data_IF_796765741318
#
_entry.id   IF_796765741318
#
_cell.length_a   1.000
_cell.length_b   1.000
_cell.length_c   1.000
_cell.angle_alpha   90.00
_cell.angle_beta   90.00
_cell.angle_gamma   90.00
#
_symmetry.space_group_name_H-M   'P 1'
#
loop_
_entity.id
_entity.type
_entity.pdbx_description
1 polymer ?
#
# COMPACT_ATOMS: atom_id res chain seq x y z
N UNK A 1 8.05 -0.22 31.77
CA UNK A 1 7.77 -1.13 31.77
C UNK A 1 6.58 -0.36 32.73
N UNK A 2 5.56 0.04 32.02
CA UNK A 2 4.18 0.90 33.35
C UNK A 2 3.46 -0.11 34.28
N UNK A 3 3.65 -0.44 35.37
CA UNK A 3 3.27 -1.72 36.73
C UNK A 3 2.61 -0.58 37.78
N UNK A 4 1.13 -1.53 38.10
CA UNK A 4 0.40 -0.81 38.94
C UNK A 4 0.82 -1.59 40.69
N UNK A 5 1.27 -0.29 41.40
CA UNK A 5 1.18 -1.03 42.91
C UNK A 5 -0.01 -0.94 43.29
N UNK A 6 -0.72 -2.27 43.55
CA UNK A 6 -2.20 -2.52 43.80
C UNK A 6 -2.05 -2.15 45.20
N UNK A 7 -1.19 -2.35 46.39
CA UNK A 7 -1.09 -2.13 47.54
C UNK A 7 -1.77 -0.44 48.17
N UNK A 8 -0.62 0.52 46.94
CA UNK A 8 -0.55 1.85 47.37
C UNK A 8 -1.91 1.95 46.51
N UNK A 9 -2.39 1.86 45.21
CA UNK A 9 -3.53 2.53 44.41
C UNK A 9 -4.69 2.50 45.63
N UNK A 10 -4.87 1.06 46.37
CA UNK A 10 -5.92 0.63 47.76
C UNK A 10 -6.24 1.53 48.66
N UNK A 11 -4.67 2.27 49.13
CA UNK A 11 -4.36 2.65 49.96
C UNK A 11 -4.87 4.25 49.83
N UNK A 12 -4.32 4.83 48.59
CA UNK A 12 -4.42 6.14 47.85
C UNK A 12 -6.20 6.20 48.08
N UNK A 13 -6.94 5.32 47.29
CA UNK A 13 -8.86 5.27 46.89
C UNK A 13 -8.92 5.47 48.37
N UNK A 14 -8.40 4.59 49.89
CA UNK A 14 -9.11 4.75 50.77
C UNK A 14 -8.91 6.09 51.49
N UNK A 15 -7.55 7.14 51.53
CA UNK A 15 -7.52 8.00 51.93
C UNK A 15 -7.42 9.27 51.34
N UNK A 16 -7.16 9.42 49.91
CA UNK A 16 -6.99 10.27 49.28
C UNK A 16 -7.84 10.14 47.92
N UNK A 17 -9.32 9.49 47.99
CA UNK A 17 -10.80 9.16 47.00
C UNK A 17 -10.51 10.52 46.12
N UNK A 18 -11.05 11.45 46.98
CA UNK A 18 -11.24 12.78 46.28
C UNK A 18 -10.34 13.88 45.27
N UNK A 19 -9.18 13.64 45.96
CA UNK A 19 -7.78 14.01 44.97
C UNK A 19 -7.74 13.00 43.91
N UNK A 20 -7.93 11.54 44.23
CA UNK A 20 -7.88 10.71 42.77
C UNK A 20 -9.21 10.76 41.78
N UNK A 21 -9.95 11.15 42.08
CA UNK A 21 -11.15 11.67 41.63
C UNK A 21 -10.91 13.19 40.72
N UNK A 22 -10.53 14.10 41.20
CA UNK A 22 -9.79 15.11 41.12
C UNK A 22 -8.62 14.77 39.53
N UNK A 23 -8.22 14.04 39.91
CA UNK A 23 -6.86 14.00 39.17
C UNK A 23 -7.06 13.32 37.80
N UNK A 24 -8.69 12.82 37.70
CA UNK A 24 -9.31 12.35 36.21
C UNK A 24 -10.57 12.76 35.67
N UNK A 25 -10.82 13.93 36.48
CA UNK A 25 -12.55 14.40 36.31
C UNK A 25 -12.21 16.13 36.58
N UNK A 26 -10.93 16.72 36.99
CA UNK A 26 -11.36 17.96 36.58
C UNK A 26 -10.61 18.81 35.06
N UNK A 27 -10.82 19.82 34.99
CA UNK A 27 -10.75 20.37 33.71
C UNK A 27 -9.57 20.09 33.03
N UNK A 28 -8.74 19.82 34.11
CA UNK A 28 -6.98 19.50 34.03
C UNK A 28 -6.79 18.57 33.88
N UNK A 29 -7.59 17.62 34.46
CA UNK A 29 -7.55 15.84 34.67
C UNK A 29 -7.33 15.46 33.34
N UNK A 30 -7.05 14.13 33.41
CA UNK A 30 -6.24 13.10 32.59
C UNK A 30 -7.25 12.70 31.72
N UNK A 31 -8.47 12.56 32.55
CA UNK A 31 -9.97 12.27 31.61
C UNK A 31 -9.82 13.31 30.20
N UNK A 32 -9.84 14.44 30.40
CA UNK A 32 -10.22 15.53 30.00
C UNK A 32 -9.44 15.91 28.66
N UNK A 33 -7.97 15.67 29.18
CA UNK A 33 -6.69 15.63 28.71
C UNK A 33 -6.95 14.60 27.22
N UNK A 34 -7.01 13.55 28.08
CA UNK A 34 -7.41 12.43 26.77
C UNK A 34 -8.51 12.58 26.14
N UNK A 35 -9.67 13.03 26.58
CA UNK A 35 -10.47 13.28 25.38
C UNK A 35 -10.47 14.47 24.23
N UNK A 36 -9.69 15.32 24.62
CA UNK A 36 -9.59 16.42 23.75
C UNK A 36 -8.35 16.34 23.11
N UNK A 37 -7.62 15.25 23.16
CA UNK A 37 -6.81 14.72 22.15
C UNK A 37 -7.52 14.04 21.09
N UNK A 38 -8.46 13.27 21.69
CA UNK A 38 -9.33 12.08 20.84
C UNK A 38 -9.75 12.58 19.88
N UNK A 39 -10.90 13.92 20.81
CA UNK A 39 -11.60 14.91 19.61
C UNK A 39 -10.46 15.75 18.41
N UNK A 40 -9.55 16.33 18.98
CA UNK A 40 -8.67 16.97 17.68
C UNK A 40 -8.18 15.73 17.02
N UNK A 41 -7.77 14.60 17.37
CA UNK A 41 -6.84 13.51 16.20
C UNK A 41 -8.23 12.84 15.32
N UNK A 42 -9.20 12.81 15.58
CA UNK A 42 -10.79 12.52 15.15
C UNK A 42 -11.47 13.67 14.21
N UNK A 43 -10.95 15.23 14.52
CA UNK A 43 -11.65 15.98 13.83
C UNK A 43 -12.09 15.96 12.37
N UNK A 44 -13.07 15.91 11.96
CA UNK A 44 -13.64 15.63 10.36
C UNK A 44 -14.05 16.95 10.08
N UNK A 45 -14.12 17.73 10.72
CA UNK A 45 -14.29 19.74 9.81
C UNK A 45 -13.55 19.95 8.93
N UNK A 46 -12.97 21.20 8.60
CA UNK A 46 -11.78 21.40 7.84
C UNK A 46 -11.34 21.27 6.49
N UNK A 47 -10.57 21.74 5.75
CA UNK A 47 -10.15 21.35 4.56
C UNK A 47 -8.80 20.31 5.06
N UNK A 48 -8.07 19.82 4.18
CA UNK A 48 -7.23 18.86 4.10
C UNK A 48 -5.74 19.30 4.86
N UNK A 49 -5.34 18.85 5.81
CA UNK A 49 -4.14 20.00 6.44
C UNK A 49 -4.71 20.33 8.19
N UNK A 50 -6.16 20.67 7.82
CA UNK A 50 -6.31 21.25 9.38
C UNK A 50 -7.66 20.25 9.82
N UNK A 51 -7.36 19.36 9.43
CA UNK A 51 -8.40 18.26 9.98
C UNK A 51 -7.37 17.15 11.25
N UNK A 52 -8.56 16.19 12.00
CA UNK A 52 -7.47 15.55 12.63
C UNK A 52 -6.39 14.14 12.36
N UNK A 53 -5.49 14.34 13.18
CA UNK A 53 -4.21 13.26 12.43
C UNK A 53 -4.51 12.36 11.63
N UNK A 54 -5.60 11.85 12.42
CA UNK A 54 -6.29 9.96 11.95
C UNK A 54 -6.59 9.91 10.87
N UNK A 55 -7.82 11.57 10.75
CA UNK A 55 -8.88 11.66 9.29
C UNK A 55 -7.67 11.89 8.04
N UNK A 56 -6.66 12.55 8.92
CA UNK A 56 -5.39 13.29 7.85
C UNK A 56 -4.68 11.44 6.92
N UNK A 57 -4.59 10.77 7.71
CA UNK A 57 -3.86 9.48 7.25
C UNK A 57 -5.51 8.66 6.65
N UNK A 58 -6.25 8.59 7.30
CA UNK A 58 -7.00 7.21 7.18
C UNK A 58 -8.39 7.81 6.02
N UNK A 59 -8.91 9.10 6.54
CA UNK A 59 -10.14 9.42 6.41
C UNK A 59 -11.09 8.89 6.59
N UNK A 60 -12.67 9.52 6.55
CA UNK A 60 -13.82 8.56 7.24
C UNK A 60 -14.74 8.93 6.32
N UNK A 61 -15.46 7.62 5.88
CA UNK A 61 -16.11 6.72 4.85
C UNK A 61 -17.42 8.04 4.64
N UNK A 62 -17.74 7.94 3.32
CA UNK A 62 -19.12 9.07 2.90
C UNK A 62 -18.70 10.83 3.59
N UNK A 63 -17.19 11.01 3.62
CA UNK A 63 -16.44 12.96 3.76
C UNK A 63 -15.78 12.68 3.09
N UNK A 64 -15.86 13.96 2.76
CA UNK A 64 -14.74 14.53 1.17
C UNK A 64 -13.02 13.76 2.24
N UNK A 65 -12.68 13.47 3.51
CA UNK A 65 -11.53 12.68 3.51
C UNK A 65 -11.64 11.76 3.11
N UNK A 66 -13.04 10.82 2.79
CA UNK A 66 -12.46 9.53 2.19
C UNK A 66 -11.77 9.53 1.15
N UNK A 67 -12.08 10.40 0.55
CA UNK A 67 -10.62 10.31 -1.14
C UNK A 67 -9.46 11.86 -0.88
N UNK A 68 -9.48 11.73 0.10
CA UNK A 68 -8.56 13.48 0.56
C UNK A 68 -7.84 12.97 1.95
N UNK A 69 -7.62 11.88 1.88
CA UNK A 69 -6.02 11.32 2.84
C UNK A 69 -4.96 10.44 2.43
N UNK A 70 -4.18 10.32 3.15
CA UNK A 70 -2.78 9.76 2.97
C UNK A 70 -2.83 8.48 2.40
N UNK A 71 -3.10 7.86 2.81
CA UNK A 71 -3.84 6.20 2.68
C UNK A 71 -4.51 6.16 1.33
N UNK A 72 -5.47 6.95 1.05
CA UNK A 72 -6.35 6.77 -0.36
C UNK A 72 -5.34 7.45 -1.99
N UNK A 73 -4.28 8.43 -1.71
CA UNK A 73 -3.28 8.68 -2.43
C UNK A 73 -1.84 7.83 -2.09
N UNK A 74 -2.03 6.83 -1.51
CA UNK A 74 -0.64 6.27 -1.48
C UNK A 74 -1.35 4.65 -2.99
N UNK A 75 -2.42 4.29 -2.27
CA UNK A 75 -3.70 3.19 -3.34
C UNK A 75 -3.28 3.74 -4.57
N UNK A 76 -3.87 4.93 -4.69
CA UNK A 76 -3.93 5.46 -6.02
C UNK A 76 -2.02 5.50 -6.90
N UNK A 77 -1.05 5.96 -6.39
CA UNK A 77 0.13 5.62 -6.78
C UNK A 77 0.58 4.63 -6.82
N UNK A 78 0.17 3.28 -6.19
CA UNK A 78 0.22 2.10 -5.72
C UNK A 78 -0.30 1.61 -7.73
N UNK A 79 -2.03 1.38 -7.60
CA UNK A 79 -2.45 1.59 -8.93
C UNK A 79 -1.78 1.85 -10.03
N UNK A 80 -1.70 3.07 -10.26
CA UNK A 80 -0.58 3.68 -11.14
C UNK A 80 0.43 2.49 -11.95
N UNK A 81 1.03 2.26 -10.68
CA UNK A 81 2.71 1.76 -10.78
C UNK A 81 2.10 -0.10 -11.29
N UNK A 82 1.12 -0.24 -10.97
CA UNK A 82 0.61 -1.83 -11.90
C UNK A 82 0.13 -1.55 -13.06
N UNK A 83 -0.26 -0.37 -13.38
CA UNK A 83 -0.81 -0.11 -14.98
C UNK A 83 0.10 0.05 -15.39
N UNK A 84 1.42 0.54 -15.18
CA UNK A 84 2.57 0.85 -15.97
C UNK A 84 3.09 -0.37 -15.83
N UNK A 85 3.48 -1.28 -15.07
CA UNK A 85 3.90 -2.65 -15.29
C UNK A 85 3.17 -3.46 -16.16
N UNK A 86 1.95 -3.81 -15.74
CA UNK A 86 1.06 -4.51 -16.82
C UNK A 86 1.48 -4.45 -18.20
N UNK A 87 1.74 -2.60 -18.39
CA UNK A 87 2.21 -2.23 -19.70
C UNK A 87 3.12 -2.58 -20.16
N UNK A 88 3.80 -2.87 -19.74
CA UNK A 88 5.84 -3.17 -19.70
C UNK A 88 5.54 -4.85 -19.99
N UNK A 89 4.77 -5.40 -19.53
CA UNK A 89 4.93 -6.89 -19.62
C UNK A 89 4.12 -7.49 -20.65
N UNK A 90 3.56 -6.40 -21.22
CA UNK A 90 2.03 -6.97 -22.40
C UNK A 90 3.28 -6.71 -23.72
N UNK A 91 3.90 -5.22 -23.63
CA UNK A 91 5.08 -4.86 -24.32
C UNK A 91 6.32 -6.10 -24.32
N UNK A 92 6.95 -6.31 -23.56
CA UNK A 92 8.01 -7.84 -23.48
C UNK A 92 6.98 -8.95 -24.04
N UNK A 93 5.85 -9.13 -23.34
CA UNK A 93 5.51 -10.34 -24.37
C UNK A 93 5.26 -10.46 -25.60
N UNK A 94 5.31 -9.34 -26.09
CA UNK A 94 4.81 -8.88 -27.65
C UNK A 94 6.09 -8.70 -28.15
N UNK A 95 7.22 -8.13 -27.99
CA UNK A 95 8.54 -8.46 -28.24
C UNK A 95 9.28 -9.34 -28.05
N UNK A 96 9.01 -10.81 -27.14
CA UNK A 96 9.28 -11.66 -27.10
C UNK A 96 8.33 -12.80 -28.59
N UNK A 97 7.28 -13.08 -28.42
CA UNK A 97 6.51 -13.37 -29.31
C UNK A 97 6.87 -13.25 -31.01
N UNK A 98 7.58 -11.37 -30.90
CA UNK A 98 7.91 -11.08 -32.25
C UNK A 98 9.71 -12.15 -32.80
N UNK A 99 10.30 -12.19 -31.42
CA UNK A 99 11.36 -12.90 -31.83
C UNK A 99 11.66 -14.36 -32.32
N UNK A 100 10.18 -14.72 -31.42
CA UNK A 100 10.60 -16.56 -31.58
C UNK A 100 9.63 -16.42 -33.40
N UNK A 101 8.68 -15.90 -33.64
CA UNK A 101 8.43 -15.79 -34.78
C UNK A 101 9.97 -15.87 -36.61
N UNK A 102 10.46 -14.72 -35.66
CA UNK A 102 11.49 -14.61 -36.54
C UNK A 102 12.43 -15.56 -36.55
N UNK A 103 12.52 -16.16 -35.12
CA UNK A 103 13.85 -17.36 -35.31
C UNK A 103 12.82 -18.59 -35.98
N UNK A 104 11.60 -18.89 -35.34
CA UNK A 104 11.04 -19.95 -36.54
C UNK A 104 11.05 -20.14 -38.22
N UNK A 105 10.95 -18.14 -38.75
CA UNK A 105 11.01 -18.43 -40.23
C UNK A 105 12.87 -18.34 -40.54
N UNK A 106 13.61 -18.00 -39.47
CA UNK A 106 14.99 -18.52 -39.92
C UNK A 106 15.19 -19.94 -39.65
N UNK A 107 14.52 -20.52 -39.16
CA UNK A 107 14.64 -22.70 -38.66
C UNK A 107 14.45 -22.93 -40.06
N UNK A 108 13.30 -22.66 -40.38
CA UNK A 108 12.31 -22.57 -41.88
C UNK A 108 13.46 -22.73 -42.59
N UNK A 109 13.89 -21.57 -42.60
CA UNK A 109 14.87 -21.11 -44.29
C UNK A 109 16.21 -21.65 -44.27
N UNK A 110 16.79 -21.71 -42.99
CA UNK A 110 17.82 -23.11 -42.80
C UNK A 110 17.71 -24.65 -43.27
N UNK A 111 16.29 -25.01 -42.71
CA UNK A 111 15.98 -26.52 -43.07
C UNK A 111 15.74 -26.67 -44.61
N UNK A 112 15.39 -25.60 -45.24
CA UNK A 112 14.85 -25.29 -47.16
C UNK A 112 16.73 -25.34 -47.97
N UNK A 113 17.34 -24.02 -47.06
CA UNK A 113 18.88 -24.60 -47.21
C UNK A 113 19.51 -25.61 -47.97
N UNK A 114 19.52 -26.37 -46.26
CA UNK A 114 19.74 -27.69 -45.73
C UNK A 114 19.48 -28.85 -46.92
N UNK A 115 17.85 -29.05 -47.13
CA UNK A 115 17.37 -29.84 -47.95
C UNK A 115 17.50 -29.52 -49.55
N UNK A 116 17.87 -28.34 -49.92
CA UNK A 116 18.64 -28.10 -51.56
C UNK A 116 20.03 -28.64 -51.11
N UNK A 117 20.75 -27.96 -50.29
CA UNK A 117 22.15 -29.09 -50.32
C UNK A 117 22.64 -30.14 -50.49
N UNK A 118 21.43 -31.22 -49.54
CA UNK A 118 21.13 -32.26 -49.53
C UNK A 118 20.80 -33.39 -50.67
N UNK A 119 20.02 -32.29 -51.83
CA UNK A 119 19.51 -32.86 -53.56
C UNK A 119 20.70 -32.70 -54.11
N UNK A 120 21.49 -31.54 -53.57
CA UNK A 120 23.19 -31.52 -54.75
C UNK A 120 23.72 -32.34 -54.28
N UNK A 121 24.33 -32.56 -52.87
CA UNK A 121 25.41 -33.72 -52.47
C UNK A 121 24.39 -34.91 -53.52
N UNK A 122 23.77 -35.04 -53.81
CA UNK A 122 22.65 -36.71 -53.93
C UNK A 122 23.07 -36.70 -55.57
N UNK A 123 23.31 -35.48 -56.49
CA UNK A 123 23.16 -35.32 -57.41
C UNK A 123 23.67 -36.72 -58.17
N UNK A 124 22.83 -36.83 -59.57
CA UNK A 124 23.08 -38.21 -60.60
C UNK A 124 24.41 -38.38 -60.78
N UNK A 125 25.21 -39.33 -60.21
CA UNK A 125 26.70 -39.41 -61.18
C UNK A 125 26.34 -41.02 -60.95
N UNK A 126 25.71 -40.66 -62.52
CA UNK A 126 25.99 -42.29 -63.36
C UNK A 126 25.86 -41.83 -64.79
#
# INVERSE_FOLDING_TARGET
KLEIDEIKLKEALKTKGSELRALFTSNNGIGNALNDIIINATKTSGVRGSRGSLVEVAGVVSTMSDKENSIYEQIKRINKNITVLQNRLTNEESRLWNKFSALEAALQRLNVQSSILTQFSNGPGQ
#
